data_IF_205684204242
#
_entry.id   IF_205684204242
#
_cell.length_a   1.000
_cell.length_b   1.000
_cell.length_c   1.000
_cell.angle_alpha   90.00
_cell.angle_beta   90.00
_cell.angle_gamma   90.00
#
_symmetry.space_group_name_H-M   'P 1'
#
loop_
_entity.id
_entity.type
_entity.pdbx_description
1 polymer ?
#
# COMPACT_ATOMS: atom_id res chain seq x y z
N UNK A 1 6.32 30.93 -37.61
CA UNK A 1 7.43 30.12 -37.47
C UNK A 1 6.74 28.83 -36.60
N UNK A 2 5.85 27.84 -37.29
CA UNK A 2 5.68 26.51 -36.42
C UNK A 2 6.60 25.84 -35.14
N UNK A 3 6.74 25.38 -34.57
CA UNK A 3 7.05 24.49 -33.93
C UNK A 3 6.32 23.37 -33.95
N UNK A 4 6.75 21.76 -34.55
CA UNK A 4 6.00 20.66 -34.42
C UNK A 4 6.23 20.02 -33.02
N UNK A 5 4.93 19.69 -32.53
CA UNK A 5 5.15 18.59 -31.89
C UNK A 5 6.44 17.38 -31.76
N UNK A 6 6.75 17.06 -30.94
CA UNK A 6 7.90 16.22 -29.90
C UNK A 6 6.99 15.17 -29.98
N UNK A 7 6.65 13.92 -30.42
CA UNK A 7 6.26 12.62 -29.97
C UNK A 7 7.35 12.09 -29.09
N UNK A 8 6.71 11.84 -27.75
CA UNK A 8 7.59 11.26 -26.73
C UNK A 8 7.22 9.68 -26.89
N UNK A 9 7.71 9.35 -27.81
CA UNK A 9 7.69 8.07 -27.75
C UNK A 9 8.67 7.29 -26.55
N UNK A 10 8.55 7.02 -25.53
CA UNK A 10 9.76 6.24 -24.93
C UNK A 10 8.83 4.89 -24.40
N UNK A 11 9.71 3.88 -25.20
CA UNK A 11 9.94 2.14 -25.08
C UNK A 11 10.71 2.16 -23.52
N UNK A 12 10.16 1.80 -23.02
CA UNK A 12 11.30 0.97 -21.71
C UNK A 12 10.71 0.11 -21.35
N UNK A 13 10.82 -1.17 -22.08
CA UNK A 13 10.26 -2.73 -21.62
C UNK A 13 11.24 -3.22 -20.77
N UNK A 14 12.57 -2.62 -20.33
CA UNK A 14 13.43 -3.90 -19.80
C UNK A 14 13.96 -3.23 -18.96
N UNK A 15 12.91 -3.20 -18.07
CA UNK A 15 13.15 -3.23 -16.46
C UNK A 15 12.58 -4.07 -15.61
N UNK A 16 13.13 -5.22 -14.89
CA UNK A 16 12.07 -5.99 -13.91
C UNK A 16 10.94 -5.98 -13.29
N UNK A 17 11.51 -4.40 -12.53
CA UNK A 17 10.68 -3.80 -11.54
C UNK A 17 9.38 -3.48 -12.28
N UNK A 18 8.94 -3.47 -13.04
CA UNK A 18 7.15 -2.50 -13.90
C UNK A 18 6.41 -4.16 -14.43
N UNK A 19 6.72 -5.74 -14.00
CA UNK A 19 6.52 -6.21 -13.94
C UNK A 19 4.93 -6.76 -12.74
N UNK A 20 3.82 -5.64 -12.91
CA UNK A 20 2.73 -5.69 -12.12
C UNK A 20 1.54 -6.88 -12.11
N UNK A 21 2.05 -8.02 -13.10
CA UNK A 21 1.09 -9.40 -12.90
C UNK A 21 2.27 -10.09 -12.85
N UNK A 22 2.71 -10.07 -11.13
CA UNK A 22 3.52 -11.02 -9.86
C UNK A 22 2.19 -11.94 -9.60
N UNK A 23 2.41 -13.12 -9.98
CA UNK A 23 1.30 -14.22 -9.23
C UNK A 23 1.63 -14.46 -7.69
N UNK A 24 0.46 -14.78 -7.70
CA UNK A 24 0.38 -14.73 -6.04
C UNK A 24 0.83 -13.46 -5.02
N UNK A 25 0.26 -12.22 -6.03
CA UNK A 25 0.58 -10.90 -6.12
C UNK A 25 -0.59 -9.97 -5.77
N UNK A 26 -0.77 -8.74 -4.55
CA UNK A 26 -1.95 -7.96 -4.90
C UNK A 26 -1.89 -7.11 -6.30
N UNK A 27 -3.36 -6.87 -6.82
CA UNK A 27 -3.19 -6.05 -7.70
C UNK A 27 -2.95 -4.70 -7.84
N UNK A 28 -2.11 -3.69 -8.01
CA UNK A 28 -2.12 -2.14 -8.12
C UNK A 28 -3.30 -1.41 -7.40
N UNK A 29 -4.58 -1.81 -8.05
CA UNK A 29 -5.63 -1.29 -7.49
C UNK A 29 -5.92 -1.35 -6.06
N UNK A 30 -5.57 -2.95 -5.60
CA UNK A 30 -5.56 -3.67 -4.30
C UNK A 30 -4.72 -2.73 -3.25
N UNK A 31 -2.94 -2.94 -3.34
CA UNK A 31 -2.08 -2.54 -3.12
C UNK A 31 -2.27 -0.85 -2.62
N UNK A 32 -2.89 0.42 -3.52
CA UNK A 32 -3.35 1.53 -3.87
C UNK A 32 -4.37 1.54 -2.18
N UNK A 33 -5.58 1.03 -2.73
CA UNK A 33 -6.40 1.12 -1.89
C UNK A 33 -6.12 0.65 -0.04
N UNK A 34 -5.28 -0.10 -0.33
CA UNK A 34 -4.85 -0.85 1.18
C UNK A 34 -4.17 0.24 1.60
N UNK A 35 -3.29 0.99 0.94
CA UNK A 35 -2.68 1.99 1.52
C UNK A 35 -3.17 3.17 2.06
N UNK A 36 -4.62 3.54 0.96
CA UNK A 36 -5.27 4.44 1.55
C UNK A 36 -6.28 4.53 2.40
N UNK A 37 -6.33 3.18 2.89
CA UNK A 37 -7.48 2.46 3.82
C UNK A 37 -6.68 2.15 5.51
N UNK A 38 -5.24 2.21 5.23
CA UNK A 38 -4.80 2.03 6.52
C UNK A 38 -4.47 3.95 7.23
N UNK A 39 -4.15 4.30 6.36
CA UNK A 39 -3.41 5.92 6.84
C UNK A 39 -4.29 6.48 7.50
N UNK A 40 -5.53 6.23 6.91
CA UNK A 40 -6.70 7.97 7.75
C UNK A 40 -6.62 9.48 7.35
N UNK A 41 -5.00 9.52 7.59
CA UNK A 41 -4.64 10.54 7.82
C UNK A 41 -3.83 10.65 6.17
N UNK A 42 -3.05 11.90 6.30
CA UNK A 42 -2.29 12.12 4.82
C UNK A 42 -2.03 14.06 4.79
N UNK A 43 -1.14 14.26 3.90
CA UNK A 43 -0.77 15.47 3.38
C UNK A 43 -1.69 15.90 2.30
N UNK A 44 -2.77 16.80 2.44
CA UNK A 44 -3.49 17.60 1.33
C UNK A 44 -2.62 18.77 0.97
N UNK A 45 -1.96 18.52 -0.68
CA UNK A 45 -1.22 19.46 -1.32
C UNK A 45 -2.38 20.28 -2.22
N UNK A 46 -2.23 21.86 -1.68
CA UNK A 46 -3.13 22.49 -2.77
C UNK A 46 -2.67 23.51 -3.32
N UNK A 47 -3.00 24.56 -4.61
CA UNK A 47 -2.02 25.53 -4.32
C UNK A 47 -2.70 26.75 -3.89
N UNK A 48 -1.51 27.83 -3.18
CA UNK A 48 -1.53 28.70 -2.13
C UNK A 48 -1.97 29.82 -2.65
N UNK A 49 -3.33 30.33 -2.43
CA UNK A 49 -3.63 31.22 -2.86
C UNK A 49 -3.21 32.89 -2.21
N UNK A 50 -2.24 32.72 -1.11
CA UNK A 50 -1.68 33.55 -0.20
C UNK A 50 -0.11 34.00 -0.83
N UNK A 51 -0.03 32.71 -1.52
CA UNK A 51 1.56 32.86 -2.12
C UNK A 51 1.85 32.30 -3.35
N UNK A 52 0.99 33.13 -4.37
CA UNK A 52 0.31 33.18 -5.33
C UNK A 52 1.13 31.60 -6.77
N UNK A 53 0.09 30.68 -5.55
CA UNK A 53 -0.33 29.53 -6.38
C UNK A 53 1.05 28.85 -6.18
N UNK A 54 1.59 28.64 -4.90
CA UNK A 54 2.75 28.31 -4.64
C UNK A 54 2.52 26.57 -3.87
N UNK A 55 2.89 25.49 -4.10
CA UNK A 55 2.53 24.36 -3.97
C UNK A 55 2.42 24.06 -2.01
N UNK A 56 1.27 23.83 -1.58
CA UNK A 56 0.80 23.68 -0.08
C UNK A 56 0.28 22.48 0.57
N UNK A 57 1.68 21.88 1.27
CA UNK A 57 1.00 20.65 2.14
C UNK A 57 0.68 20.66 3.63
N UNK A 58 -0.62 20.39 3.69
CA UNK A 58 -1.49 20.48 5.15
C UNK A 58 -1.99 19.29 5.52
N UNK A 59 -1.68 18.94 6.67
CA UNK A 59 -1.86 17.76 7.48
C UNK A 59 -3.41 17.90 7.11
N UNK A 60 -4.28 16.17 6.94
CA UNK A 60 -5.55 16.72 7.16
C UNK A 60 -5.58 15.10 7.19
N UNK A 61 -7.09 14.87 8.12
CA UNK A 61 -7.97 13.68 8.73
C UNK A 61 -8.80 13.19 7.17
N UNK A 62 -9.39 12.06 7.17
CA UNK A 62 -10.02 11.58 6.55
C UNK A 62 -10.78 10.29 6.34
N UNK A 63 -11.53 10.14 6.40
CA UNK A 63 -12.08 8.96 6.10
C UNK A 63 -12.31 8.32 4.51
N UNK A 64 -12.76 6.95 3.94
CA UNK A 64 -12.99 6.56 2.53
C UNK A 64 -14.46 6.38 2.09
N UNK A 65 -14.99 6.96 1.81
CA UNK A 65 -16.22 6.24 1.08
C UNK A 65 -16.26 4.64 0.34
N UNK A 66 -17.33 3.91 0.06
CA UNK A 66 -17.22 2.78 -0.57
C UNK A 66 -16.39 2.67 -1.91
N UNK A 67 -16.10 3.88 -2.53
CA UNK A 67 -15.59 4.15 -3.45
C UNK A 67 -14.02 4.31 -3.70
N UNK A 68 -13.55 4.67 -2.20
CA UNK A 68 -12.36 5.02 -1.82
C UNK A 68 -11.66 6.33 -2.05
N UNK A 69 -12.89 7.17 -2.34
CA UNK A 69 -12.73 8.18 -2.05
C UNK A 69 -12.55 9.03 -0.82
N UNK A 70 -11.28 9.40 -0.72
CA UNK A 70 -11.27 10.42 0.71
C UNK A 70 -12.09 11.60 0.77
N UNK A 71 -12.74 11.43 2.28
CA UNK A 71 -13.99 12.48 2.84
C UNK A 71 -13.17 13.21 3.85
N UNK A 72 -13.26 14.59 3.69
CA UNK A 72 -12.37 15.45 4.39
C UNK A 72 -13.57 16.29 5.14
N UNK A 73 -13.83 16.45 6.69
CA UNK A 73 -13.96 17.51 7.70
C UNK A 73 -13.20 18.80 7.41
N UNK A 74 -13.14 19.74 6.74
CA UNK A 74 -12.38 21.09 6.77
C UNK A 74 -13.09 22.48 7.07
N UNK A 75 -11.93 22.73 8.25
CA UNK A 75 -12.46 24.15 8.74
C UNK A 75 -12.76 25.80 7.69
N UNK A 76 -13.80 26.30 7.12
CA UNK A 76 -14.17 26.91 6.51
C UNK A 76 -13.21 28.48 6.68
N UNK A 77 -12.01 28.09 7.63
CA UNK A 77 -11.13 29.18 7.35
C UNK A 77 -9.61 29.06 7.59
N UNK A 78 -9.67 27.83 7.28
CA UNK A 78 -7.79 27.02 6.97
C UNK A 78 -7.47 27.29 6.08
N UNK A 79 -6.31 27.60 5.73
CA UNK A 79 -5.68 27.62 4.46
C UNK A 79 -5.71 26.78 3.26
N UNK A 80 -5.90 25.71 3.87
CA UNK A 80 -6.02 24.41 2.58
C UNK A 80 -7.72 24.88 1.87
N UNK A 81 -8.55 25.48 3.04
CA UNK A 81 -10.27 25.68 2.75
C UNK A 81 -9.97 27.28 1.52
N UNK A 82 -9.04 28.25 2.20
CA UNK A 82 -9.32 28.98 1.49
C UNK A 82 -8.38 28.58 -0.08
N UNK A 83 -7.35 27.98 -0.49
CA UNK A 83 -6.53 27.62 -1.23
C UNK A 83 -7.89 27.00 -2.56
N UNK A 84 -8.54 26.27 -1.85
CA UNK A 84 -9.34 25.31 -2.35
C UNK A 84 -10.66 25.97 -3.00
N UNK A 85 -11.18 26.31 -2.47
CA UNK A 85 -12.18 27.76 -2.98
C UNK A 85 -11.58 28.68 -4.42
N UNK A 86 -10.30 29.03 -4.22
CA UNK A 86 -9.19 29.58 -5.82
C UNK A 86 -9.32 28.49 -6.57
N UNK A 87 -9.13 27.34 -6.17
CA UNK A 87 -8.92 26.87 -7.18
C UNK A 87 -8.74 25.07 -6.21
N UNK A 88 -10.01 24.14 -7.02
CA UNK A 88 -10.37 23.06 -6.33
C UNK A 88 -9.51 21.89 -6.65
N UNK A 89 -8.82 22.01 -7.32
CA UNK A 89 -7.14 20.92 -8.27
C UNK A 89 -6.32 20.96 -6.69
N UNK A 90 -6.07 19.23 -6.41
CA UNK A 90 -5.51 18.92 -5.44
C UNK A 90 -4.53 17.99 -5.60
N UNK A 91 -3.82 17.17 -4.28
CA UNK A 91 -3.30 16.13 -4.35
C UNK A 91 -3.57 15.62 -2.87
N UNK A 92 -3.90 14.21 -2.17
CA UNK A 92 -3.21 13.82 -1.32
C UNK A 92 -2.16 12.62 -0.86
N UNK A 93 -1.26 12.88 -0.53
CA UNK A 93 -0.39 12.28 0.23
C UNK A 93 -0.66 11.13 1.33
N UNK A 94 -0.43 9.84 0.86
CA UNK A 94 -0.85 8.92 2.24
C UNK A 94 0.52 8.18 2.30
N UNK A 95 0.98 8.13 3.48
CA UNK A 95 2.19 7.06 3.63
C UNK A 95 1.63 6.18 5.15
N UNK A 96 1.50 4.80 5.47
CA UNK A 96 1.27 4.25 6.83
C UNK A 96 2.28 4.66 7.88
N UNK A 97 1.97 5.32 8.75
CA UNK A 97 3.09 5.45 10.07
C UNK A 97 4.03 4.44 10.33
N UNK A 98 3.87 2.88 9.87
CA UNK A 98 3.60 1.38 10.25
C UNK A 98 4.78 0.98 9.38
N UNK A 99 5.01 2.08 8.13
CA UNK A 99 5.77 1.94 6.98
C UNK A 99 6.46 2.90 6.29
N UNK A 100 6.70 3.93 7.15
CA UNK A 100 7.71 5.22 7.08
C UNK A 100 8.92 5.22 6.33
N UNK A 101 8.81 6.10 5.65
CA UNK A 101 10.15 6.62 4.63
C UNK A 101 10.47 5.62 3.24
N UNK A 102 11.63 5.77 2.60
CA UNK A 102 11.79 5.27 1.30
C UNK A 102 11.36 3.63 1.28
N UNK A 103 11.66 3.20 2.47
CA UNK A 103 11.62 1.78 1.89
C UNK A 103 9.78 1.32 2.24
N UNK A 104 8.79 2.28 2.53
CA UNK A 104 7.57 1.93 2.36
C UNK A 104 6.36 2.07 1.44
N UNK A 105 5.48 1.66 1.67
CA UNK A 105 4.30 1.98 0.91
C UNK A 105 3.32 3.20 0.61
N UNK A 106 3.52 4.08 -0.69
CA UNK A 106 2.74 5.28 -0.73
C UNK A 106 2.32 5.06 -2.25
N UNK A 107 0.92 6.10 -1.67
CA UNK A 107 0.46 6.34 -2.72
C UNK A 107 0.18 8.36 -2.75
N UNK A 108 0.13 8.70 -3.83
CA UNK A 108 -0.56 10.23 -4.13
C UNK A 108 -1.96 10.00 -5.09
N UNK A 109 -2.87 10.36 -4.12
CA UNK A 109 -3.93 10.27 -4.99
C UNK A 109 -4.44 11.89 -5.46
N UNK A 110 -5.10 12.20 -6.69
CA UNK A 110 -4.56 13.19 -7.97
C UNK A 110 -6.56 13.55 -8.11
N UNK A 111 -6.53 14.64 -7.89
CA UNK A 111 -7.97 14.90 -7.97
C UNK A 111 -8.57 16.17 -8.11
N UNK A 112 -9.46 16.63 -7.53
CA UNK A 112 -10.60 17.30 -7.27
C UNK A 112 -11.42 17.76 -5.81
N UNK A 113 -11.11 18.66 -4.89
CA UNK A 113 -12.80 18.55 -3.82
C UNK A 113 -13.81 19.05 -4.63
N UNK A 114 -14.46 18.13 -4.11
CA UNK A 114 -15.98 19.50 -3.87
C UNK A 114 -16.90 18.97 -2.30
N UNK A 115 -17.74 19.93 -2.38
CA UNK A 115 -18.33 20.24 -1.00
C UNK A 115 -19.64 18.80 -1.01
N UNK A 116 -19.32 18.23 0.29
CA UNK A 116 -20.44 17.09 0.13
C UNK A 116 -22.33 18.32 0.05
N UNK A 117 -23.30 17.22 0.02
CA UNK A 117 -24.51 17.84 0.15
C UNK A 117 -25.10 17.33 1.95
N UNK A 118 -25.84 18.20 2.41
CA UNK A 118 -26.16 18.32 3.73
C UNK A 118 -26.56 16.62 3.98
N UNK A 119 -27.08 16.06 3.00
CA UNK A 119 -27.53 14.19 3.35
C UNK A 119 -26.65 13.61 3.43
N UNK A 120 -25.85 13.35 2.68
CA UNK A 120 -24.20 12.94 2.02
C UNK A 120 -23.43 12.95 3.48
N UNK A 121 -23.35 14.10 3.84
CA UNK A 121 -22.94 14.72 4.88
C UNK A 121 -23.42 14.02 6.65
N UNK A 122 -24.66 13.74 6.25
CA UNK A 122 -25.26 13.61 7.90
C UNK A 122 -24.94 12.13 7.90
N UNK A 123 -24.97 11.04 6.87
CA UNK A 123 -24.70 9.93 6.58
C UNK A 123 -23.45 9.56 6.96
N UNK A 124 -22.40 10.38 6.48
CA UNK A 124 -20.75 9.61 7.14
C UNK A 124 -20.35 10.68 8.36
N UNK A 125 -21.35 11.04 9.13
CA UNK A 125 -20.68 11.79 10.43
C UNK A 125 -20.33 11.07 11.65
N UNK A 126 -21.44 10.23 11.89
CA UNK A 126 -21.09 9.01 12.60
C UNK A 126 -19.61 8.03 12.33
N UNK A 127 -19.47 7.92 11.18
CA UNK A 127 -18.33 7.05 10.84
C UNK A 127 -16.96 7.75 11.05
N UNK A 128 -17.25 9.17 10.32
CA UNK A 128 -16.10 10.56 10.80
C UNK A 128 -15.66 10.50 12.22
N UNK A 129 -16.92 10.79 12.48
CA UNK A 129 -16.73 10.84 14.70
C UNK A 129 -15.73 9.56 14.81
N UNK A 130 -16.22 8.87 14.47
CA UNK A 130 -15.71 6.96 15.23
C UNK A 130 -14.49 7.03 14.57
N UNK A 131 -13.71 7.24 13.53
CA UNK A 131 -12.38 7.21 13.13
C UNK A 131 -11.36 8.11 14.04
N UNK A 132 -12.56 9.73 13.77
CA UNK A 132 -11.80 11.00 14.16
C UNK A 132 -12.38 11.29 15.60
N UNK A 133 -12.66 10.97 16.91
CA UNK A 133 -13.44 11.38 17.80
C UNK A 133 -13.60 13.24 18.12
N UNK A 134 -12.00 13.48 17.91
CA UNK A 134 -12.19 15.20 17.95
C UNK A 134 -12.78 15.92 16.78
N UNK A 135 -13.77 15.08 16.00
CA UNK A 135 -14.52 16.01 15.30
C UNK A 135 -15.69 16.47 15.53
N UNK A 136 -16.56 15.39 16.61
CA UNK A 136 -17.53 15.47 17.78
C UNK A 136 -17.40 16.84 17.98
N UNK A 137 -16.62 18.03 18.62
CA UNK A 137 -16.12 19.19 18.78
C UNK A 137 -16.04 20.27 17.53
N UNK A 138 -15.68 19.94 16.62
CA UNK A 138 -15.49 20.47 15.91
C UNK A 138 -17.36 21.01 15.10
N UNK A 139 -17.00 19.77 15.02
CA UNK A 139 -19.00 19.73 14.63
C UNK A 139 -20.38 20.33 15.21
N UNK A 140 -19.72 20.65 16.49
CA UNK A 140 -20.47 21.25 17.34
C UNK A 140 -20.72 23.04 17.01
N UNK A 141 -20.28 23.64 16.54
CA UNK A 141 -19.76 24.60 16.62
C UNK A 141 -20.51 24.99 14.64
N UNK A 142 -21.59 25.28 15.12
CA UNK A 142 -22.17 25.38 13.47
C UNK A 142 -21.72 26.47 13.18
N UNK A 143 -21.39 26.45 11.29
CA UNK A 143 -21.23 26.90 10.36
C UNK A 143 -19.62 26.89 9.90
N UNK A 144 -18.84 26.13 11.12
CA UNK A 144 -17.51 26.60 10.64
C UNK A 144 -16.36 25.55 10.21
N UNK A 145 -17.17 24.61 9.98
CA UNK A 145 -16.28 23.23 9.08
C UNK A 145 -17.93 23.19 7.70
N UNK A 146 -17.12 22.09 6.99
CA UNK A 146 -17.90 21.75 5.79
C UNK A 146 -17.31 20.19 5.32
N UNK A 147 -17.95 18.98 5.13
CA UNK A 147 -17.49 17.95 4.79
C UNK A 147 -16.90 18.65 3.48
N UNK A 148 -15.82 17.28 2.60
CA UNK A 148 -15.63 17.37 0.75
C UNK A 148 -15.10 16.20 0.91
N UNK A 149 -15.76 15.95 -1.10
CA UNK A 149 -15.71 14.26 -0.97
C UNK A 149 -14.07 15.18 -2.20
N UNK A 150 -13.05 13.93 -2.79
CA UNK A 150 -12.41 13.75 -3.57
C UNK A 150 -13.08 13.41 -4.78
N UNK A 151 -13.25 14.13 -5.82
CA UNK A 151 -13.08 13.27 -7.22
C UNK A 151 -11.35 12.89 -7.72
N UNK A 152 -11.64 11.29 -7.41
CA UNK A 152 -10.08 10.63 -7.92
C UNK A 152 -9.75 10.67 -9.46
N UNK A 153 -9.20 11.13 -9.64
CA UNK A 153 -8.54 11.38 -11.51
C UNK A 153 -7.41 11.01 -11.33
N UNK A 154 -6.32 10.48 -10.81
CA UNK A 154 -5.21 9.40 -11.18
C UNK A 154 -4.76 9.20 -9.66
N UNK A 155 -3.90 8.38 -9.78
CA UNK A 155 -3.73 7.88 -8.25
C UNK A 155 -1.93 7.30 -8.61
N UNK A 156 -0.98 7.63 -8.06
CA UNK A 156 0.47 7.23 -7.86
C UNK A 156 1.14 6.80 -6.81
N UNK A 157 0.88 4.94 -7.30
CA UNK A 157 1.46 4.30 -6.41
C UNK A 157 2.54 3.97 -6.24
N UNK A 158 3.40 4.08 -5.03
CA UNK A 158 4.95 3.57 -5.18
C UNK A 158 4.83 2.31 -3.96
N UNK A 159 5.53 1.23 -4.60
CA UNK A 159 4.93 0.05 -3.60
C UNK A 159 6.08 -0.54 -2.12
N UNK A 160 7.11 0.54 -2.31
CA UNK A 160 8.35 0.18 -1.47
C UNK A 160 10.05 1.13 -1.86
N UNK A 161 11.11 0.57 -1.46
CA UNK A 161 12.35 0.55 -1.99
C UNK A 161 12.28 -0.37 -3.28
N UNK A 162 12.82 -0.48 -4.15
CA UNK A 162 12.78 -2.05 -5.73
C UNK A 162 11.86 -2.03 -6.07
N UNK A 163 10.87 -1.29 -5.63
CA UNK A 163 9.45 -2.12 -6.30
C UNK A 163 8.74 -1.33 -7.10
N UNK A 164 7.76 -1.27 -8.02
CA UNK A 164 7.45 -0.48 -8.78
C UNK A 164 6.46 0.97 -8.61
N UNK A 165 7.01 1.93 -9.05
CA UNK A 165 6.22 3.12 -9.02
C UNK A 165 5.63 3.20 -10.08
N UNK A 166 4.45 3.29 -10.10
CA UNK A 166 3.48 3.81 -11.08
C UNK A 166 1.94 4.16 -11.29
N UNK A 167 1.28 4.98 -12.29
CA UNK A 167 0.14 5.40 -12.28
C UNK A 167 -0.87 3.88 -12.25
N UNK A 168 -1.78 3.89 -11.17
CA UNK A 168 -3.02 2.96 -11.18
C UNK A 168 -4.05 3.65 -11.74
N UNK A 169 -4.91 3.21 -12.70
CA UNK A 169 -6.14 3.30 -13.14
C UNK A 169 -7.21 3.70 -12.18
N UNK A 170 -8.35 4.84 -12.05
CA UNK A 170 -9.04 5.57 -11.05
C UNK A 170 -9.86 4.02 -11.14
N UNK A 171 -10.44 3.52 -12.18
CA UNK A 171 -11.36 2.30 -12.12
C UNK A 171 -11.32 1.14 -11.68
N UNK A 172 -9.61 0.98 -12.09
CA UNK A 172 -9.25 0.18 -10.50
C UNK A 172 -8.82 0.23 -9.20
N UNK A 173 -9.06 1.03 -9.06
CA UNK A 173 -8.45 1.50 -7.41
C UNK A 173 -10.01 1.50 -6.89
N UNK A 174 -11.02 1.97 -7.70
CA UNK A 174 -12.47 2.40 -7.18
C UNK A 174 -12.86 0.66 -7.19
N UNK A 175 -12.79 -0.40 -7.92
CA UNK A 175 -13.19 -1.65 -7.96
C UNK A 175 -12.47 -2.49 -7.02
N UNK A 176 -11.40 -2.16 -6.91
CA UNK A 176 -10.46 -2.77 -5.48
C UNK A 176 -11.10 -2.50 -4.07
N UNK A 177 -10.61 -3.79 -3.23
CA UNK A 177 -10.90 -3.95 -2.26
C UNK A 177 -9.41 -3.75 -1.24
N UNK A 178 -9.78 -2.66 -0.18
CA UNK A 178 -8.48 -3.09 0.94
C UNK A 178 -8.31 -4.67 1.29
N UNK A 179 -7.28 -4.88 1.33
CA UNK A 179 -6.33 -6.21 2.09
C UNK A 179 -6.83 -6.44 3.23
N UNK A 180 -7.18 -7.55 3.60
CA UNK A 180 -8.11 -7.75 5.13
C UNK A 180 -7.16 -8.13 6.00
N UNK A 181 -5.66 -8.08 5.97
CA UNK A 181 -4.82 -8.42 6.61
C UNK A 181 -4.31 -6.90 7.07
N UNK A 182 -4.39 -5.77 6.36
CA UNK A 182 -4.08 -5.16 6.20
C UNK A 182 -3.45 -4.00 8.15
N UNK A 183 -4.35 -4.29 8.61
CA UNK A 183 -3.83 -4.08 10.37
C UNK A 183 -3.34 -4.66 10.98
N UNK A 184 -3.30 -6.00 10.71
CA UNK A 184 -2.41 -6.88 11.47
C UNK A 184 -1.34 -7.12 11.41
N UNK A 185 -1.05 -7.22 9.32
CA UNK A 185 0.23 -7.75 8.64
C UNK A 185 1.36 -6.99 9.29
N UNK A 186 1.71 -5.40 9.88
CA UNK A 186 2.90 -4.93 10.33
C UNK A 186 2.97 -5.52 11.82
N UNK A 187 2.00 -6.15 12.37
CA UNK A 187 2.74 -6.79 14.20
C UNK A 187 2.95 -8.32 13.93
N UNK A 188 2.08 -8.93 12.51
CA UNK A 188 2.41 -10.36 12.65
C UNK A 188 3.75 -10.23 11.58
N UNK A 189 4.53 -9.86 10.64
CA UNK A 189 5.69 -9.65 10.53
C UNK A 189 6.74 -9.25 11.23
N UNK A 190 6.67 -8.31 12.32
CA UNK A 190 7.65 -7.96 13.16
C UNK A 190 7.87 -9.11 13.93
N UNK A 191 6.13 -10.24 14.52
CA UNK A 191 6.59 -11.06 15.62
C UNK A 191 7.36 -12.03 14.82
N UNK A 192 7.33 -12.29 13.36
CA UNK A 192 7.87 -13.57 11.97
C UNK A 192 9.83 -13.22 12.68
N UNK A 193 9.92 -11.86 11.95
CA UNK A 193 11.20 -11.52 11.56
C UNK A 193 11.93 -11.56 13.28
N UNK A 194 11.39 -11.28 14.48
CA UNK A 194 12.04 -11.24 15.52
C UNK A 194 12.26 -12.59 16.32
N UNK A 195 11.34 -13.65 16.09
CA UNK A 195 10.73 -15.30 16.13
C UNK A 195 11.32 -16.22 15.74
N UNK A 196 11.30 -16.22 14.60
CA UNK A 196 11.18 -17.20 13.81
C UNK A 196 12.40 -17.48 12.89
N UNK A 197 13.68 -16.93 13.11
CA UNK A 197 14.85 -16.64 11.88
C UNK A 197 15.18 -18.18 11.66
N UNK A 198 15.24 -19.39 12.76
CA UNK A 198 15.87 -20.14 11.68
C UNK A 198 14.83 -21.14 11.19
N UNK A 199 13.53 -21.10 11.19
CA UNK A 199 12.17 -21.17 10.18
C UNK A 199 12.23 -20.57 8.98
N UNK A 200 12.61 -19.07 9.37
CA UNK A 200 12.81 -18.81 7.83
C UNK A 200 14.19 -18.87 7.45
N UNK A 201 15.04 -19.22 7.56
CA UNK A 201 16.71 -19.64 7.31
C UNK A 201 15.58 -21.17 6.84
N UNK A 202 15.73 -22.31 7.17
CA UNK A 202 14.92 -23.23 6.73
C UNK A 202 13.96 -23.13 5.71
N UNK A 203 13.23 -22.37 5.37
CA UNK A 203 11.98 -21.80 4.53
C UNK A 203 13.39 -21.81 3.07
N UNK A 204 13.98 -20.61 3.18
CA UNK A 204 15.06 -19.90 2.41
C UNK A 204 15.66 -21.50 1.65
N UNK A 205 16.50 -21.78 2.72
CA UNK A 205 17.27 -23.52 1.93
C UNK A 205 15.94 -24.01 0.88
N UNK A 206 14.60 -24.50 1.29
CA UNK A 206 14.01 -25.45 1.10
C UNK A 206 13.44 -24.72 -0.34
N UNK A 207 12.83 -23.82 -0.30
CA UNK A 207 12.26 -23.96 -1.53
C UNK A 207 12.89 -22.32 -2.47
N UNK A 208 13.71 -22.08 -1.59
CA UNK A 208 14.51 -20.91 -2.93
C UNK A 208 15.90 -21.50 -2.72
N UNK A 209 16.44 -22.66 -2.51
CA UNK A 209 17.87 -23.14 -2.63
C UNK A 209 18.99 -22.38 -2.23
N UNK A 210 18.80 -21.49 -1.42
CA UNK A 210 20.06 -20.84 -0.63
C UNK A 210 20.57 -21.30 0.58
N UNK A 211 21.53 -21.73 0.69
CA UNK A 211 21.97 -22.34 2.50
C UNK A 211 22.76 -21.57 3.40
N UNK A 212 23.09 -20.66 2.66
CA UNK A 212 24.76 -19.61 3.14
C UNK A 212 23.82 -17.89 3.51
N UNK A 213 22.61 -18.09 3.36
CA UNK A 213 21.57 -16.21 3.66
C UNK A 213 22.48 -15.75 5.21
N UNK A 214 22.48 -14.54 4.91
CA UNK A 214 23.42 -13.60 6.04
C UNK A 214 22.16 -12.93 6.85
N UNK A 215 21.36 -13.16 5.65
CA UNK A 215 19.73 -12.00 6.47
C UNK A 215 18.49 -12.11 5.68
N UNK A 216 17.54 -12.85 6.33
CA UNK A 216 16.21 -13.54 6.02
C UNK A 216 15.00 -12.61 6.58
N UNK A 217 14.33 -11.80 6.30
CA UNK A 217 13.51 -10.82 6.27
C UNK A 217 11.74 -10.63 6.04
N UNK A 218 10.85 -11.09 6.32
CA UNK A 218 9.82 -10.77 5.77
C UNK A 218 9.88 -9.13 5.59
N UNK A 219 9.48 -8.90 4.48
CA UNK A 219 8.95 -7.58 3.89
C UNK A 219 7.49 -6.88 3.94
N UNK A 220 6.57 -8.23 3.50
CA UNK A 220 5.50 -7.55 2.97
C UNK A 220 4.48 -8.95 3.84
N UNK A 221 3.20 -8.62 4.04
CA UNK A 221 1.90 -9.63 4.26
C UNK A 221 0.83 -9.28 3.68
N UNK A 222 0.33 -10.20 2.60
CA UNK A 222 -1.12 -9.81 2.31
C UNK A 222 -2.21 -11.13 2.61
N UNK A 223 -3.22 -11.03 1.52
CA UNK A 223 -3.86 -12.15 1.75
C UNK A 223 -3.26 -13.20 0.78
N UNK A 224 -2.81 -13.11 -0.04
CA UNK A 224 -2.22 -14.55 -1.08
C UNK A 224 -1.17 -14.94 -0.97
N UNK A 225 0.12 -14.22 -0.04
CA UNK A 225 1.65 -14.28 1.01
C UNK A 225 2.19 -13.44 1.36
N UNK A 226 3.38 -13.54 1.41
CA UNK A 226 4.25 -12.67 2.14
C UNK A 226 5.76 -12.45 1.20
N UNK A 227 6.14 -11.56 0.79
CA UNK A 227 7.56 -10.98 0.36
C UNK A 227 8.61 -11.47 1.47
N UNK A 228 9.27 -11.49 0.72
CA UNK A 228 10.77 -12.24 1.72
C UNK A 228 12.14 -11.57 0.53
N UNK A 229 13.08 -11.00 1.65
CA UNK A 229 14.03 -10.07 1.35
C UNK A 229 15.07 -11.11 2.02
N UNK A 230 16.12 -11.81 1.02
CA UNK A 230 17.28 -12.63 1.25
C UNK A 230 18.55 -11.81 0.76
N UNK A 231 19.58 -11.59 2.00
CA UNK A 231 20.77 -11.51 1.45
C UNK A 231 22.00 -12.15 1.69
N UNK A 232 22.97 -12.75 0.54
CA UNK A 232 24.14 -13.10 0.58
C UNK A 232 25.17 -12.86 0.19
N UNK A 233 25.83 -12.15 0.89
CA UNK A 233 27.45 -11.43 0.44
C UNK A 233 26.90 -9.99 0.62
N UNK A 234 27.18 -9.06 -0.86
CA UNK A 234 26.77 -8.02 -1.38
C UNK A 234 25.47 -8.21 -2.22
N UNK A 235 24.84 -9.42 -2.12
CA UNK A 235 23.86 -9.86 -3.38
C UNK A 235 22.45 -9.73 -2.53
N UNK A 236 21.37 -9.09 -2.75
CA UNK A 236 19.75 -8.60 -2.18
C UNK A 236 18.93 -9.49 -3.28
N UNK A 237 18.09 -10.30 -3.08
CA UNK A 237 16.80 -10.47 -3.81
C UNK A 237 15.68 -10.26 -2.84
N UNK A 238 14.67 -10.66 -3.64
CA UNK A 238 13.26 -10.55 -2.90
C UNK A 238 12.72 -11.62 -3.68
N UNK A 239 11.91 -12.02 -2.91
CA UNK A 239 10.85 -13.57 -3.26
C UNK A 239 9.14 -13.46 -2.97
N UNK A 240 9.02 -13.71 -3.77
CA UNK A 240 7.17 -13.40 -3.49
C UNK A 240 6.89 -15.59 -3.25
N UNK A 241 6.75 -15.62 -2.05
CA UNK A 241 5.80 -16.78 -0.74
C UNK A 241 4.37 -17.15 -1.16
N UNK A 242 3.79 -17.45 -1.98
CA UNK A 242 2.40 -17.68 -2.04
C UNK A 242 1.99 -18.51 -0.79
N UNK A 243 1.17 -18.72 -0.08
CA UNK A 243 0.22 -19.25 -0.02
C UNK A 243 -0.46 -20.46 -0.84
N UNK A 244 -1.06 -21.32 -0.59
CA UNK A 244 -1.86 -22.21 -1.08
C UNK A 244 -2.90 -21.88 -1.23
N UNK A 245 -3.79 -21.16 -0.49
CA UNK A 245 -5.03 -20.68 -0.51
C UNK A 245 -5.21 -19.45 -0.05
N UNK A 246 -6.19 -18.52 -0.49
CA UNK A 246 -6.06 -17.33 -0.06
C UNK A 246 -6.23 -16.83 1.70
N UNK A 247 -5.86 -16.27 2.01
CA UNK A 247 -6.28 -16.41 3.71
C UNK A 247 -7.47 -14.67 4.25
N UNK A 248 -8.55 -15.12 4.65
CA UNK A 248 -9.32 -13.97 4.99
C UNK A 248 -8.93 -12.74 6.10
N UNK A 249 -8.40 -13.47 7.18
CA UNK A 249 -8.45 -13.20 8.46
C UNK A 249 -7.01 -12.96 8.95
N UNK A 250 -7.05 -12.92 10.75
CA UNK A 250 -5.70 -12.44 11.19
C UNK A 250 -5.29 -14.21 11.53
N UNK A 251 -6.57 -15.04 11.50
CA UNK A 251 -6.72 -16.69 11.90
C UNK A 251 -6.02 -17.50 11.41
N UNK A 252 -6.32 -17.39 9.91
CA UNK A 252 -6.19 -17.58 8.37
C UNK A 252 -5.26 -17.62 8.41
N UNK A 253 -4.35 -16.51 8.31
CA UNK A 253 -2.66 -16.34 8.05
C UNK A 253 -2.21 -16.62 9.11
N UNK A 254 -2.03 -16.60 10.57
CA UNK A 254 -1.46 -17.67 11.78
C UNK A 254 -1.08 -18.85 10.96
N UNK A 255 -2.54 -19.93 10.47
CA UNK A 255 -2.26 -21.11 9.93
C UNK A 255 -1.61 -21.21 8.82
N UNK A 256 -1.60 -20.65 8.20
CA UNK A 256 -1.06 -20.39 6.52
C UNK A 256 0.26 -19.87 6.14
N UNK A 257 0.97 -19.27 7.79
CA UNK A 257 2.30 -19.23 7.95
C UNK A 257 3.05 -20.76 8.67
N UNK A 258 2.11 -20.77 9.49
CA UNK A 258 2.66 -22.40 10.66
C UNK A 258 2.79 -23.40 9.27
N UNK A 259 1.59 -23.83 8.54
CA UNK A 259 1.66 -24.70 7.47
C UNK A 259 2.80 -24.58 6.88
N UNK A 260 3.53 -23.10 6.26
CA UNK A 260 4.15 -22.68 5.47
C UNK A 260 5.93 -22.99 6.25
N UNK A 261 5.98 -22.66 7.45
CA UNK A 261 6.81 -23.03 8.12
C UNK A 261 6.97 -24.47 8.28
N UNK A 262 6.06 -25.33 8.87
CA UNK A 262 6.29 -26.63 9.08
C UNK A 262 6.48 -27.70 7.99
N UNK A 263 5.67 -27.16 6.65
CA UNK A 263 6.22 -27.84 5.15
C UNK A 263 7.87 -27.30 4.86
N UNK A 264 8.19 -26.37 5.29
CA UNK A 264 9.52 -26.23 4.86
C UNK A 264 10.86 -27.48 6.05
N UNK A 265 10.11 -26.87 7.11
CA UNK A 265 10.80 -28.02 8.39
C UNK A 265 10.48 -29.84 8.14
N UNK A 266 9.82 -30.14 7.55
CA UNK A 266 9.45 -31.41 7.33
C UNK A 266 10.24 -31.81 5.76
N UNK A 267 10.23 -31.00 4.92
CA UNK A 267 10.92 -31.39 3.72
C UNK A 267 12.18 -31.62 4.08
N UNK A 268 12.91 -30.22 4.85
CA UNK A 268 14.48 -30.61 5.27
C UNK A 268 14.61 -31.41 6.27
N UNK A 269 13.86 -31.85 6.78
CA UNK A 269 13.98 -33.41 7.39
C UNK A 269 13.73 -35.03 6.92
N UNK A 270 13.56 -34.52 5.82
CA UNK A 270 13.60 -36.27 4.83
C UNK A 270 11.76 -36.28 4.73
N UNK A 271 10.64 -35.62 5.27
CA UNK A 271 9.49 -36.28 5.28
C UNK A 271 8.93 -35.61 4.04
N UNK A 272 9.55 -35.89 2.70
CA UNK A 272 9.01 -35.21 1.51
C UNK A 272 7.90 -35.44 0.78
N UNK A 273 8.10 -37.00 1.16
CA UNK A 273 6.60 -38.13 1.02
C UNK A 273 5.29 -37.57 1.58
N UNK A 274 5.37 -36.59 2.42
CA UNK A 274 4.06 -36.51 3.20
C UNK A 274 3.35 -35.14 1.84
N UNK A 275 4.44 -35.08 1.60
CA UNK A 275 3.27 -33.98 0.47
C UNK A 275 3.71 -34.46 -1.10
N UNK A 276 4.28 -35.51 -1.33
CA UNK A 276 3.93 -36.28 -2.91
C UNK A 276 2.32 -36.17 -3.51
N UNK A 277 2.10 -35.60 -4.67
CA UNK A 277 0.93 -35.11 -5.41
C UNK A 277 0.26 -34.01 -4.82
N UNK A 278 1.22 -32.95 -3.61
CA UNK A 278 0.88 -31.51 -3.73
C UNK A 278 1.38 -30.90 -4.49
N UNK A 279 0.56 -29.45 -5.36
CA UNK A 279 1.32 -28.75 -6.12
C UNK A 279 2.39 -27.81 -5.37
N UNK A 280 3.40 -27.52 -6.21
CA UNK A 280 4.77 -26.86 -5.44
C UNK A 280 4.11 -25.90 -4.85
N UNK A 281 4.69 -25.30 -3.99
CA UNK A 281 4.82 -24.06 -3.42
C UNK A 281 5.30 -22.51 -4.29
N UNK A 282 4.34 -21.89 -4.69
CA UNK A 282 4.48 -20.58 -5.33
C UNK A 282 5.73 -19.92 -4.49
N UNK A 283 6.92 -19.83 -5.81
CA UNK A 283 7.87 -19.35 -5.33
C UNK A 283 8.45 -18.10 -6.66
N UNK A 284 8.50 -16.58 -6.21
CA UNK A 284 8.81 -16.00 -7.26
C UNK A 284 9.92 -15.04 -7.00
N UNK A 285 10.97 -15.09 -7.41
CA UNK A 285 11.94 -13.80 -7.40
C UNK A 285 11.54 -13.07 -8.39
N UNK A 286 11.63 -11.78 -7.73
CA UNK A 286 10.96 -10.24 -8.39
C UNK A 286 11.95 -9.16 -8.42
N UNK A 287 13.04 -9.13 -7.60
CA UNK A 287 13.97 -8.70 -7.41
C UNK A 287 15.60 -9.03 -7.50
N UNK A 288 16.33 -8.86 -7.33
CA UNK A 288 17.58 -8.51 -7.49
C UNK A 288 18.42 -7.33 -7.45
N UNK A 289 19.45 -7.05 -6.73
CA UNK A 289 20.44 -5.89 -6.78
C UNK A 289 21.57 -6.43 -7.97
N UNK A 290 21.64 -5.51 -8.49
CA UNK A 290 23.33 -5.45 -10.01
C UNK A 290 24.22 -5.42 -8.74
N UNK A 291 25.38 -6.35 -8.54
CA UNK A 291 26.63 -5.85 -8.03
C UNK A 291 26.90 -4.33 -9.25
N UNK A 292 27.76 -3.12 -8.42
CA UNK A 292 28.16 -2.52 -9.97
C UNK A 292 29.64 -3.56 -9.91
N UNK A 293 29.85 -3.80 -11.24
CA UNK A 293 31.01 -4.17 -11.10
C UNK A 293 31.94 -2.79 -11.02
#
# INVERSE_FOLDING_TARGET
MQVQGAELATQNQDQPYRNDNIPHKLTLGERARTVAHVCRTGTLCTASEKHDGHPFGSHVDYILNDAGSPVFLLAKNAAHTRNLRANPLCSLFCQPVSNSGQGGGRCTLVGALKPLDDKEAEELKDTYIYFHPHAEQALSVEGKFQFYHMEVNDIYFVGGFGVSATWVEPGKFTEATPDPLAFDAPGIIALMNREKKEELNTLVRVFIGVDDADQVDIMSLDRLGFDLRVRTGAETKEYRIGFREQVQNRFDVQSALTKTLQEAWEKENGFDDLWEGAEERPVIMYYQSYQSM
#
